data_IF_252419526365
#
_entry.id   IF_252419526365
#
_cell.length_a   1.000
_cell.length_b   1.000
_cell.length_c   1.000
_cell.angle_alpha   90.00
_cell.angle_beta   90.00
_cell.angle_gamma   90.00
#
_symmetry.space_group_name_H-M   'P 1'
#
loop_
_entity.id
_entity.type
_entity.pdbx_description
1 polymer ?
#
# COMPACT_ATOMS: atom_id res chain seq x y z
N UNK A 1 -2.09 -26.71 12.19
CA UNK A 1 -2.51 -26.48 11.08
C UNK A 1 -2.25 -25.40 10.64
N UNK A 2 -1.37 -25.08 9.48
CA UNK A 2 -1.62 -23.84 8.62
C UNK A 2 -2.59 -22.97 8.18
N UNK A 3 -2.58 -21.27 7.96
CA UNK A 3 -4.02 -21.20 7.41
C UNK A 3 -3.90 -19.73 8.35
N UNK A 4 -3.24 -18.58 8.48
CA UNK A 4 -3.40 -17.34 8.52
C UNK A 4 -4.33 -17.23 7.96
N UNK A 5 -5.60 -16.08 8.56
CA UNK A 5 -6.73 -15.42 8.39
C UNK A 5 -6.63 -14.05 8.20
N UNK A 6 -5.35 -13.37 9.20
CA UNK A 6 -5.09 -11.96 9.53
C UNK A 6 -4.37 -11.41 8.31
N UNK A 7 -3.13 -12.36 7.69
CA UNK A 7 -2.04 -12.22 7.11
C UNK A 7 -2.55 -12.07 5.30
N UNK A 8 -1.87 -10.86 4.86
CA UNK A 8 -1.99 -10.62 3.40
C UNK A 8 -0.58 -10.82 3.27
N UNK A 9 -0.13 -11.71 2.02
CA UNK A 9 1.27 -11.74 1.78
C UNK A 9 1.22 -12.03 0.35
N UNK A 10 2.06 -11.56 -0.35
CA UNK A 10 2.63 -11.85 -1.96
C UNK A 10 4.39 -11.53 -1.96
N UNK A 11 4.96 -12.59 -2.90
CA UNK A 11 6.57 -12.90 -3.14
C UNK A 11 5.99 -11.76 -4.36
N UNK A 12 6.85 -10.59 -4.37
CA UNK A 12 6.72 -9.75 -5.59
C UNK A 12 8.11 -9.56 -6.33
N UNK A 13 7.98 -9.93 -7.85
CA UNK A 13 9.26 -9.95 -8.57
C UNK A 13 9.47 -8.83 -9.57
N UNK A 14 10.25 -7.59 -8.90
CA UNK A 14 10.17 -6.65 -9.89
C UNK A 14 11.52 -5.82 -10.69
N UNK A 15 11.67 -5.81 -12.09
CA UNK A 15 12.34 -5.81 -12.58
C UNK A 15 13.07 -4.01 -12.42
N UNK A 16 13.89 -3.94 -13.37
CA UNK A 16 15.05 -2.92 -13.05
C UNK A 16 14.14 -1.75 -13.38
N UNK A 17 13.93 -0.83 -12.58
CA UNK A 17 13.31 0.77 -13.10
C UNK A 17 12.10 0.66 -12.86
N UNK A 18 11.64 -0.34 -11.92
CA UNK A 18 9.92 -0.29 -11.87
C UNK A 18 9.55 0.18 -10.75
N UNK A 19 8.30 0.00 -9.84
CA UNK A 19 7.80 0.25 -9.06
C UNK A 19 6.14 -0.17 -9.06
N UNK A 20 6.01 -1.34 -8.03
CA UNK A 20 4.88 -2.80 -8.16
C UNK A 20 3.69 -1.73 -8.14
N UNK A 21 3.43 -0.83 -7.05
CA UNK A 21 2.51 0.24 -6.65
C UNK A 21 2.48 1.38 -7.09
N UNK A 22 1.93 2.29 -7.27
CA UNK A 22 1.89 4.29 -6.99
C UNK A 22 2.26 4.27 -4.96
N UNK A 23 2.88 5.25 -5.55
CA UNK A 23 3.51 5.88 -3.62
C UNK A 23 1.39 6.20 -3.08
N UNK A 24 1.93 5.39 -2.31
CA UNK A 24 0.83 5.47 -0.63
C UNK A 24 0.98 4.87 0.22
N UNK A 25 0.20 5.90 1.17
CA UNK A 25 -0.28 4.58 2.61
C UNK A 25 -1.42 4.29 2.48
N UNK A 26 -1.49 3.73 4.25
CA UNK A 26 -3.17 2.79 4.55
C UNK A 26 -3.34 3.73 6.04
N UNK A 27 -4.79 3.46 6.08
CA UNK A 27 -5.01 3.85 7.09
C UNK A 27 -5.51 2.72 8.21
N UNK A 28 -5.10 1.43 7.93
CA UNK A 28 -5.94 0.61 8.72
C UNK A 28 -5.12 -0.59 8.70
N UNK A 29 -3.87 -0.68 7.62
CA UNK A 29 -3.16 -1.98 7.33
C UNK A 29 -1.72 -1.48 7.62
N UNK A 30 -0.87 -1.78 8.76
CA UNK A 30 0.38 -1.93 8.85
C UNK A 30 1.17 -2.99 7.15
N UNK A 31 1.75 -2.50 6.97
CA UNK A 31 2.92 -3.01 5.70
C UNK A 31 4.19 -3.18 5.99
N UNK A 32 4.31 -4.75 5.85
CA UNK A 32 6.38 -4.49 6.15
C UNK A 32 6.53 -5.34 5.08
N UNK A 33 7.70 -5.37 4.78
CA UNK A 33 8.62 -6.16 3.66
C UNK A 33 9.77 -6.38 4.08
N UNK A 34 10.15 -7.78 3.44
CA UNK A 34 11.38 -8.51 3.75
C UNK A 34 12.12 -8.14 2.29
N UNK A 35 13.06 -7.73 1.92
CA UNK A 35 13.97 -7.83 0.29
C UNK A 35 14.50 -9.57 0.46
N UNK A 36 14.13 -10.05 -0.56
CA UNK A 36 15.12 -10.95 -0.71
C UNK A 36 15.35 -11.34 -1.06
N UNK A 37 15.84 -10.51 -2.56
CA UNK A 37 17.20 -10.28 -3.45
C UNK A 37 17.15 -9.19 -4.27
N UNK A 38 18.38 -8.22 -4.77
CA UNK A 38 18.09 -7.30 -5.28
C UNK A 38 18.96 -6.33 -4.33
N UNK A 39 18.50 -5.17 -5.22
CA UNK A 39 18.79 -3.59 -4.63
C UNK A 39 17.49 -2.52 -4.83
N UNK A 40 17.78 -1.52 -4.30
CA UNK A 40 16.46 -0.67 -4.60
C UNK A 40 16.20 0.26 -3.26
N UNK A 41 15.80 1.19 -3.90
CA UNK A 41 15.02 2.54 -2.52
C UNK A 41 13.67 2.18 -2.51
N UNK A 42 13.84 2.24 -0.79
CA UNK A 42 12.30 3.02 -0.07
C UNK A 42 12.24 4.26 -0.30
N UNK A 43 11.03 4.84 -1.10
CA UNK A 43 10.58 5.97 -0.93
C UNK A 43 9.85 6.39 0.52
N UNK A 44 9.60 6.74 1.34
CA UNK A 44 9.03 6.83 2.89
C UNK A 44 8.69 8.33 2.99
N UNK A 45 7.22 8.74 3.12
CA UNK A 45 7.40 10.30 3.39
C UNK A 45 8.14 11.04 2.14
N UNK A 46 9.04 11.92 2.72
CA UNK A 46 9.86 12.45 1.80
C UNK A 46 11.01 12.44 1.68
N UNK A 47 11.28 10.89 3.08
CA UNK A 47 12.42 10.41 2.82
C UNK A 47 12.55 9.50 1.70
N UNK A 48 14.18 9.14 1.39
CA UNK A 48 14.56 7.86 0.52
C UNK A 48 15.44 7.16 1.41
N UNK A 49 15.07 6.16 1.24
CA UNK A 49 16.07 4.92 2.23
C UNK A 49 16.63 3.80 0.84
N UNK A 50 18.01 3.45 0.60
CA UNK A 50 18.64 2.40 -0.32
C UNK A 50 17.89 1.23 0.66
N UNK A 51 17.59 0.05 -0.23
CA UNK A 51 16.84 -0.93 0.31
C UNK A 51 18.26 -2.27 -0.50
N UNK A 52 18.56 -3.22 0.30
CA UNK A 52 19.13 -4.40 -0.33
C UNK A 52 18.55 -5.55 0.32
N UNK A 53 19.12 -6.53 0.51
CA UNK A 53 19.06 -7.79 0.11
C UNK A 53 18.92 -8.40 1.62
N UNK A 54 18.12 -9.14 2.39
CA UNK A 54 18.05 -9.02 3.79
C UNK A 54 17.33 -7.83 5.01
N UNK A 55 17.04 -6.41 4.09
CA UNK A 55 16.46 -5.76 5.25
C UNK A 55 15.16 -5.89 5.15
N UNK A 56 14.72 -5.90 6.38
CA UNK A 56 13.43 -5.30 6.55
C UNK A 56 12.59 -4.26 7.15
N UNK A 57 11.43 -4.00 6.40
CA UNK A 57 11.30 -2.57 6.66
C UNK A 57 9.87 -2.56 6.72
N UNK A 58 9.18 -2.04 7.90
CA UNK A 58 8.03 -1.64 8.15
C UNK A 58 7.40 -0.19 7.94
N UNK A 59 6.40 0.14 7.38
CA UNK A 59 5.27 1.41 7.72
C UNK A 59 4.15 1.27 8.16
N UNK A 60 3.96 2.01 8.96
CA UNK A 60 3.12 2.15 9.63
C UNK A 60 1.62 2.56 8.71
N UNK A 61 0.37 2.50 9.63
CA UNK A 61 -0.53 3.03 9.17
C UNK A 61 -0.39 4.95 9.48
N UNK A 62 -1.06 5.60 8.45
CA UNK A 62 -0.67 6.88 8.47
C UNK A 62 -1.26 7.55 7.29
N UNK A 63 -0.89 9.06 7.08
CA UNK A 63 -1.38 9.85 5.59
C UNK A 63 -0.21 10.19 5.20
N UNK A 64 -0.46 10.84 4.12
CA UNK A 64 0.83 11.62 2.67
C UNK A 64 2.79 11.37 3.56
N UNK A 65 2.47 11.59 5.05
CA UNK A 65 3.86 11.12 5.58
C UNK A 65 4.59 9.58 5.98
N UNK A 66 3.72 9.28 5.96
CA UNK A 66 4.09 7.44 6.11
C UNK A 66 3.40 6.67 4.78
N UNK A 67 2.86 7.46 3.77
CA UNK A 67 3.39 6.81 2.42
C UNK A 67 4.23 6.54 2.03
N UNK A 68 4.43 4.93 0.89
CA UNK A 68 5.74 4.76 0.49
C UNK A 68 5.23 4.04 -0.74
N UNK A 69 6.61 3.40 -0.89
CA UNK A 69 6.77 2.56 -2.29
C UNK A 69 8.49 2.25 -2.88
N UNK A 70 7.92 0.78 -2.75
CA UNK A 70 9.84 0.77 -3.38
C UNK A 70 10.03 0.75 -5.02
N UNK A 71 10.87 1.12 -5.11
CA UNK A 71 11.38 1.12 -6.44
C UNK A 71 13.22 0.48 -6.71
N UNK A 72 12.86 -0.51 -7.92
CA UNK A 72 13.67 -1.53 -7.82
C UNK A 72 15.08 -0.30 -8.74
N UNK A 73 16.23 0.48 -8.43
CA UNK A 73 16.59 1.41 -8.00
C UNK A 73 18.13 0.63 -9.37
N UNK A 74 18.20 -0.65 -9.11
CA UNK A 74 19.15 -1.51 -9.47
C UNK A 74 19.10 -1.89 -11.07
N UNK A 75 20.11 -2.55 -11.80
CA UNK A 75 20.04 -3.54 -12.84
C UNK A 75 19.70 -4.89 -12.74
N UNK A 76 19.30 -5.34 -11.68
CA UNK A 76 19.15 -6.61 -11.58
C UNK A 76 17.52 -6.81 -11.42
N UNK A 77 16.83 -8.09 -11.44
CA UNK A 77 15.52 -8.11 -11.18
C UNK A 77 15.60 -8.14 -9.45
N UNK A 78 15.01 -7.31 -8.85
CA UNK A 78 14.55 -7.32 -7.11
C UNK A 78 13.09 -8.26 -6.87
N UNK A 79 13.24 -9.38 -5.32
CA UNK A 79 11.94 -9.89 -5.54
C UNK A 79 12.36 -9.39 -3.77
N UNK A 80 11.12 -9.28 -3.19
CA UNK A 80 10.72 -9.51 -1.68
C UNK A 80 9.24 -9.70 -1.27
N UNK A 81 9.15 -10.33 0.00
CA UNK A 81 7.85 -10.79 0.63
C UNK A 81 7.56 -8.89 1.14
N UNK A 82 6.38 -8.97 0.28
CA UNK A 82 4.95 -7.92 1.22
C UNK A 82 4.25 -8.63 2.11
N UNK A 83 3.94 -8.29 3.19
CA UNK A 83 3.34 -8.98 4.42
C UNK A 83 2.21 -7.72 4.72
N UNK A 84 1.04 -7.81 4.69
CA UNK A 84 0.06 -6.79 5.98
C UNK A 84 -0.52 -7.35 6.73
N UNK A 85 -1.27 -7.02 8.03
CA UNK A 85 -2.20 -7.26 8.62
C UNK A 85 -3.60 -7.32 7.25
N UNK A 86 -4.52 -8.18 7.89
CA UNK A 86 -5.90 -7.91 6.95
C UNK A 86 -7.06 -7.09 7.50
N UNK A 87 -7.56 -5.69 7.07
CA UNK A 87 -8.70 -5.40 8.20
C UNK A 87 -9.99 -5.45 7.02
N UNK A 88 -10.96 -5.00 7.94
CA UNK A 88 -12.56 -5.46 7.11
C UNK A 88 -12.68 -3.77 6.24
N UNK A 89 -12.03 -2.80 6.38
CA UNK A 89 -12.47 -1.81 5.52
C UNK A 89 -10.79 -1.01 5.67
N UNK A 90 -10.49 -0.79 5.00
CA UNK A 90 -9.16 -0.07 4.38
C UNK A 90 -9.50 1.47 3.64
N UNK A 91 -8.39 2.42 3.61
CA UNK A 91 -8.57 3.46 2.82
C UNK A 91 -7.23 3.41 2.47
N UNK A 92 -7.33 3.74 1.27
CA UNK A 92 -5.35 3.92 1.10
C UNK A 92 -5.41 5.60 0.17
N UNK A 93 -4.74 6.18 0.91
CA UNK A 93 -4.33 7.53 -0.05
C UNK A 93 -3.29 7.76 -1.10
N UNK A 94 -3.55 7.95 -1.94
CA UNK A 94 -2.22 7.93 -3.17
C UNK A 94 -1.79 9.19 -3.46
N UNK A 95 -0.90 10.34 -2.84
CA UNK A 95 -0.61 11.65 -2.95
C UNK A 95 -0.01 12.26 -4.21
N UNK A 96 0.92 11.74 -4.70
CA UNK A 96 1.18 11.76 -6.28
C UNK A 96 0.49 11.65 -7.15
N UNK A 97 -0.53 11.14 -7.18
CA UNK A 97 -2.07 10.95 -7.87
C UNK A 97 -3.30 11.63 -7.38
N UNK A 98 -3.12 12.32 -6.23
CA UNK A 98 -4.32 12.91 -5.74
C UNK A 98 -5.53 11.99 -5.23
N UNK A 99 -5.63 10.62 -5.03
CA UNK A 99 -6.25 9.96 -4.78
C UNK A 99 -6.54 9.31 -3.73
N UNK A 100 -7.91 8.63 -3.43
CA UNK A 100 -8.43 8.25 -1.94
C UNK A 100 -8.89 6.86 -2.64
N UNK A 101 -8.29 5.49 -2.30
CA UNK A 101 -8.89 4.44 -2.27
C UNK A 101 -9.93 4.02 -1.32
N UNK A 102 -11.23 3.31 -1.31
CA UNK A 102 -12.11 2.62 -0.15
C UNK A 102 -12.37 1.27 -0.84
N UNK A 103 -11.75 0.57 0.39
CA UNK A 103 -12.04 -0.95 -0.09
C UNK A 103 -12.87 -1.46 1.39
N UNK A 104 -13.65 -1.99 1.07
CA UNK A 104 -14.09 -3.02 2.23
C UNK A 104 -14.72 -4.33 2.08
N UNK A 105 -14.08 -5.58 2.80
CA UNK A 105 -14.19 -6.99 2.12
C UNK A 105 -15.24 -7.17 3.90
N UNK A 106 -15.73 -6.93 4.12
CA UNK A 106 -17.02 -7.39 5.42
C UNK A 106 -17.77 -8.74 4.88
N UNK A 107 -17.78 -9.62 5.89
CA UNK A 107 -18.79 -11.01 5.22
C UNK A 107 -19.94 -10.72 5.66
N UNK A 108 -21.22 -10.87 4.85
CA UNK A 108 -22.45 -10.83 4.33
C UNK A 108 -22.38 -9.32 3.57
N UNK A 109 -21.80 -8.81 3.49
CA UNK A 109 -21.87 -7.50 2.57
C UNK A 109 -21.20 -7.34 1.67
N UNK A 110 -21.83 -7.18 0.01
CA UNK A 110 -21.49 -6.89 -1.03
C UNK A 110 -20.03 -5.90 -1.09
N UNK A 111 -19.30 -7.00 -1.40
CA UNK A 111 -17.50 -6.01 -1.57
C UNK A 111 -17.54 -4.42 -2.11
N UNK A 112 -16.77 -3.58 -1.41
CA UNK A 112 -17.02 -2.17 -1.65
C UNK A 112 -15.14 -1.97 -2.53
N UNK A 113 -14.92 -1.74 -3.66
CA UNK A 113 -13.75 -1.42 -3.91
C UNK A 113 -14.10 0.36 -4.98
N UNK A 114 -13.76 1.38 -4.05
CA UNK A 114 -14.11 2.63 -5.09
C UNK A 114 -12.09 3.66 -4.90
N UNK A 115 -12.15 4.10 -5.77
CA UNK A 115 -10.82 5.01 -6.14
C UNK A 115 -11.68 6.28 -6.99
N UNK A 116 -11.72 7.74 -5.88
CA UNK A 116 -11.92 8.48 -5.81
C UNK A 116 -10.64 9.64 -6.21
N UNK A 117 -10.38 11.04 -7.00
CA UNK A 117 -10.08 12.47 -6.62
C UNK A 117 -10.35 12.71 -5.38
N UNK A 118 -9.15 12.92 -4.62
CA UNK A 118 -9.37 13.43 -3.05
C UNK A 118 -9.68 14.96 -3.52
N UNK A 119 -9.36 15.43 -4.14
CA UNK A 119 -10.40 17.14 -4.41
C UNK A 119 -11.96 17.27 -4.27
N UNK A 120 -12.21 15.89 -4.57
CA UNK A 120 -14.04 15.71 -4.89
C UNK A 120 -14.75 15.36 -3.18
N UNK A 121 -15.55 16.30 -3.02
CA UNK A 121 -16.69 15.75 -1.96
C UNK A 121 -17.84 16.29 -2.31
N UNK A 122 -18.60 15.82 -2.02
CA UNK A 122 -20.28 16.29 -1.90
C UNK A 122 -20.80 16.65 -0.82
N UNK A 123 -21.83 17.44 -0.65
CA UNK A 123 -22.43 18.32 0.58
C UNK A 123 -22.98 16.83 1.07
N UNK A 124 -22.94 16.48 2.27
CA UNK A 124 -23.86 15.30 2.79
C UNK A 124 -25.23 15.00 2.91
N UNK A 125 -25.72 16.06 2.11
CA UNK A 125 -27.40 15.78 1.79
C UNK A 125 -27.29 15.64 0.49
N UNK A 126 -26.27 15.80 -0.38
CA UNK A 126 -26.89 15.69 -2.18
C UNK A 126 -27.25 14.67 -2.55
N UNK A 127 -28.52 14.75 -3.24
CA UNK A 127 -29.22 13.46 -3.88
C UNK A 127 -29.89 13.24 -2.59
N UNK A 128 -29.97 13.39 -1.44
CA UNK A 128 -31.34 12.93 -0.48
C UNK A 128 -32.31 13.97 -0.49
N UNK A 129 -33.55 12.89 0.04
CA UNK A 129 -34.90 14.21 0.03
C UNK A 129 -34.81 14.22 2.26
N UNK A 130 -35.12 15.22 2.08
CA UNK A 130 -35.14 15.47 3.69
C UNK A 130 -36.58 14.87 4.24
#
# INVERSE_FOLDING_TARGET
RIGAKKLGYNLTVLPPGKAQCPFHSHRGEEEMFFIVEGEGELRFGEARYPLRAHDVVACPCGGPETAHQIINTGTTTMRYLSLSNIVEVEICEYPDGGKIGVYADIPGLPRLRKLYRAETDVDYYDREKK
#
